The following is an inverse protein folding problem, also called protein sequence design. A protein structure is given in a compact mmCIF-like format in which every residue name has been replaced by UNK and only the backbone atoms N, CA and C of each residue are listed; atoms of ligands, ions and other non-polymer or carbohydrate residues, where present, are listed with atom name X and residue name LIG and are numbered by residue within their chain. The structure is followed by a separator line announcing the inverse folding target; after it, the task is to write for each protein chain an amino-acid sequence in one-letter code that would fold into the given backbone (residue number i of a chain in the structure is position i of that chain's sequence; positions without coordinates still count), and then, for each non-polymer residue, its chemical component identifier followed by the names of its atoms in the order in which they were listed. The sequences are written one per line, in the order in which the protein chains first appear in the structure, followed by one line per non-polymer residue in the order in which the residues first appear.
data_IF_383342094677
#
_entry.id   IF_383342094677
#
_cell.length_a   1.000
_cell.length_b   1.000
_cell.length_c   1.000
_cell.angle_alpha   90.00
_cell.angle_beta   90.00
_cell.angle_gamma   90.00
#
_symmetry.space_group_name_H-M   'P 1'
#
loop_
_entity.id
_entity.type
_entity.pdbx_description
1 polymer ?
#
# COMPACT_ATOMS: atom_id res chain seq x y z
N UNK A 1 2.15 22.71 6.94
CA UNK A 1 2.27 21.64 7.23
C UNK A 1 1.62 20.46 7.32
N UNK A 2 1.66 19.25 6.10
CA UNK A 2 0.99 17.99 6.39
C UNK A 2 1.70 17.63 7.44
N UNK A 3 1.22 17.37 8.89
CA UNK A 3 1.45 16.55 9.70
C UNK A 3 1.27 15.15 9.14
N UNK A 4 2.00 14.43 8.91
CA UNK A 4 2.06 12.56 8.91
C UNK A 4 1.35 11.78 9.80
N UNK A 5 0.97 11.21 9.94
CA UNK A 5 0.32 10.26 10.94
C UNK A 5 1.38 9.34 11.38
N UNK A 6 2.10 9.03 12.43
CA UNK A 6 2.74 7.60 12.50
C UNK A 6 2.28 6.46 12.04
N UNK A 7 3.46 5.74 11.50
CA UNK A 7 2.93 4.41 10.92
C UNK A 7 2.76 3.67 12.41
N UNK A 8 1.03 2.86 12.51
CA UNK A 8 1.58 1.92 14.02
C UNK A 8 2.20 0.71 14.06
N UNK A 9 2.79 0.32 14.68
CA UNK A 9 3.04 -1.73 15.05
C UNK A 9 1.78 -1.87 14.04
N UNK A 10 0.54 -2.02 14.47
CA UNK A 10 -0.76 -2.50 13.68
C UNK A 10 -0.74 -2.35 12.46
N UNK A 11 -0.60 -0.80 11.82
CA UNK A 11 -0.18 -0.94 10.27
C UNK A 11 0.70 -1.52 9.72
N UNK A 12 1.86 -1.89 10.40
CA UNK A 12 2.61 -2.75 9.77
C UNK A 12 1.59 -4.36 8.93
N UNK A 13 1.21 -5.19 9.44
CA UNK A 13 0.57 -5.73 9.33
C UNK A 13 -0.45 -5.79 8.22
N UNK A 14 -1.27 -4.58 8.56
CA UNK A 14 -2.26 -4.18 7.72
C UNK A 14 -1.39 -4.18 6.09
N UNK A 15 -0.47 -3.03 6.15
CA UNK A 15 0.58 -3.27 4.98
C UNK A 15 1.09 -3.89 4.51
N UNK A 16 1.94 -4.90 5.25
CA UNK A 16 2.13 -6.28 4.56
C UNK A 16 1.03 -6.84 4.07
N UNK A 17 -0.02 -7.20 4.57
CA UNK A 17 -0.98 -8.06 4.43
C UNK A 17 -1.40 -7.41 2.75
N UNK A 18 -1.58 -6.18 2.62
CA UNK A 18 -1.96 -5.58 1.23
C UNK A 18 -1.10 -5.68 0.45
N UNK A 19 -0.14 -5.12 0.65
CA UNK A 19 1.02 -5.63 -0.34
C UNK A 19 1.04 -6.44 -0.57
N UNK A 20 0.95 -7.62 -0.13
CA UNK A 20 1.48 -9.05 -0.60
C UNK A 20 0.42 -9.71 -1.52
N UNK A 21 -0.97 -9.54 -1.26
CA UNK A 21 -2.15 -9.65 -1.52
C UNK A 21 -2.42 -9.16 -3.15
N UNK A 22 -1.87 -7.52 -3.01
CA UNK A 22 -1.57 -7.24 -4.27
C UNK A 22 -0.32 -7.64 -5.57
N UNK A 23 0.86 -7.67 -4.80
CA UNK A 23 1.67 -8.35 -5.50
C UNK A 23 1.73 -9.99 -6.59
N UNK A 24 0.97 -10.84 -5.39
CA UNK A 24 0.19 -11.97 -5.75
C UNK A 24 -1.29 -11.69 -7.04
N UNK A 25 -1.67 -10.93 -6.67
CA UNK A 25 -3.11 -10.77 -7.74
C UNK A 25 -2.49 -9.82 -8.86
N UNK A 26 -1.40 -9.30 -9.07
CA UNK A 26 -1.09 -8.26 -10.25
C UNK A 26 0.39 -9.40 -10.48
N UNK A 27 0.48 -10.03 -10.03
CA UNK A 27 2.11 -10.86 -10.67
C UNK A 27 3.22 -9.85 -10.48
N UNK A 28 3.25 -9.25 -9.58
CA UNK A 28 4.31 -8.60 -9.43
C UNK A 28 5.44 -8.40 -8.75
N UNK A 29 6.58 -8.84 -8.91
CA UNK A 29 7.44 -9.41 -8.52
C UNK A 29 7.85 -8.58 -7.20
N UNK A 30 8.16 -8.95 -6.05
CA UNK A 30 8.04 -8.07 -4.44
C UNK A 30 9.66 -7.39 -4.53
N UNK A 31 10.90 -7.73 -5.75
CA UNK A 31 11.80 -7.45 -5.83
C UNK A 31 11.73 -6.38 -6.62
N UNK A 32 10.49 -5.88 -7.54
CA UNK A 32 10.57 -4.93 -8.62
C UNK A 32 10.41 -3.77 -8.21
N UNK A 33 10.82 -2.28 -8.91
CA UNK A 33 10.30 -1.26 -8.61
C UNK A 33 9.05 -0.83 -8.66
N UNK A 34 8.30 -1.61 -8.92
CA UNK A 34 6.69 -1.67 -9.22
C UNK A 34 6.60 -2.15 -7.80
N UNK A 35 6.72 -3.23 -6.97
CA UNK A 35 6.36 -3.21 -5.75
C UNK A 35 7.29 -2.12 -5.20
N UNK A 36 8.56 -1.34 -5.04
CA UNK A 36 8.90 -0.50 -4.22
C UNK A 36 7.73 0.51 -3.94
N UNK A 37 7.55 1.45 -5.26
CA UNK A 37 6.44 2.15 -5.81
C UNK A 37 4.95 1.67 -4.77
N UNK A 38 4.56 0.41 -4.67
CA UNK A 38 3.18 0.32 -4.33
C UNK A 38 3.49 0.13 -2.94
N UNK A 39 4.70 -0.45 -2.10
CA UNK A 39 4.56 -0.10 -0.86
C UNK A 39 5.23 1.33 -0.49
N UNK A 40 5.25 2.49 -1.39
CA UNK A 40 5.46 3.57 -0.44
C UNK A 40 4.26 4.26 -0.65
N UNK A 41 3.62 4.09 -1.93
CA UNK A 41 1.89 4.12 -1.76
C UNK A 41 1.04 3.98 -0.74
N UNK A 42 1.12 3.04 0.05
CA UNK A 42 0.71 1.92 0.88
C UNK A 42 1.18 2.68 2.13
N UNK A 43 2.35 3.16 2.46
CA UNK A 43 3.23 4.01 3.67
C UNK A 43 2.45 5.31 3.71
N UNK A 44 2.49 6.50 2.43
CA UNK A 44 1.82 7.28 2.60
C UNK A 44 0.13 7.38 3.02
N UNK A 45 -0.78 6.07 2.00
CA UNK A 45 -2.04 6.44 2.36
C UNK A 45 -2.04 6.12 4.13
N UNK A 46 -1.83 5.79 4.72
CA UNK A 46 -1.83 5.28 6.05
C UNK A 46 -1.22 6.78 6.62
N UNK A 47 -0.21 7.30 6.34
CA UNK A 47 0.33 8.28 7.23
C UNK A 47 -0.95 9.60 6.81
N UNK A 48 -1.65 9.26 6.37
CA UNK A 48 -2.92 10.51 5.86
C UNK A 48 -4.46 10.22 6.25
N UNK A 49 -3.95 8.94 7.02
CA UNK A 49 -5.33 8.57 8.29
C UNK A 49 -5.98 7.19 7.61
N UNK A 50 -5.20 6.63 6.68
CA UNK A 50 -6.41 5.91 5.56
C UNK A 50 -6.07 4.38 5.91
N UNK A 51 -6.63 4.09 6.65
CA UNK A 51 -6.12 2.59 7.39
C UNK A 51 -7.20 1.35 7.59
N UNK A 52 -8.57 1.35 6.22
CA UNK A 52 -9.00 0.60 5.85
C UNK A 52 -8.05 -0.27 4.34
N UNK A 53 -8.46 -1.86 4.97
CA UNK A 53 -8.03 -2.62 3.82
C UNK A 53 -8.77 -2.33 2.42
N UNK A 54 -9.55 -2.29 2.41
CA UNK A 54 -10.57 -1.91 1.06
C UNK A 54 -10.10 -1.52 0.37
N UNK A 55 -10.01 -0.24 1.22
CA UNK A 55 -9.63 1.59 0.67
C UNK A 55 -8.68 1.18 -0.11
N UNK A 56 -7.31 0.46 1.03
CA UNK A 56 -6.19 0.54 0.41
C UNK A 56 -5.84 -0.20 -0.71
N UNK A 57 -6.55 -1.38 -0.47
CA UNK A 57 -6.53 -2.16 -2.35
C UNK A 57 -7.12 -1.38 -3.20
N UNK A 58 -8.27 -0.96 -3.00
CA UNK A 58 -8.76 0.04 -4.65
C UNK A 58 -7.61 0.68 -4.77
N UNK A 59 -7.10 1.57 -4.11
CA UNK A 59 -6.12 2.45 -4.51
C UNK A 59 -4.88 1.69 -5.03
N UNK A 60 -4.85 0.92 -4.54
CA UNK A 60 -3.63 -0.11 -5.71
C UNK A 60 -4.12 -0.61 -6.57
N UNK A 61 -5.14 -1.13 -6.50
CA UNK A 61 -6.20 -1.56 -7.89
C UNK A 61 -5.94 -0.66 -9.15
N UNK A 62 -6.63 0.27 -8.18
CA UNK A 62 -6.53 2.24 -9.21
C UNK A 62 -5.29 2.07 -10.08
N UNK A 63 -4.25 2.04 -8.98
CA UNK A 63 -3.12 2.17 -9.93
C UNK A 63 -1.93 1.37 -10.36
N UNK A 64 -2.54 -0.09 -10.03
CA UNK A 64 -2.08 -1.42 -11.64
C UNK A 64 -2.27 -1.09 -12.61
N UNK A 65 -4.16 -0.54 -12.76
CA UNK A 65 -4.48 -0.53 -14.19
C UNK A 65 -4.68 1.06 -14.51
N UNK A 66 -4.04 1.81 -13.67
CA UNK A 66 -3.74 2.99 -14.78
C UNK A 66 -2.56 3.30 -15.17
N UNK A 67 -1.52 1.86 -15.20
CA UNK A 67 -0.11 2.10 -15.77
C UNK A 67 -0.50 0.82 -16.88
#
# INVERSE_FOLDING_TARGET
MTVREPVLPEDLSLIQHVFDDACDSHRILKSSEDAAALALILVRQLQKGRRDKATLRLVIDNMVEAR
#
